data_IF_951970908151
#
_entry.id   IF_951970908151
#
_cell.length_a   1.000
_cell.length_b   1.000
_cell.length_c   1.000
_cell.angle_alpha   90.00
_cell.angle_beta   90.00
_cell.angle_gamma   90.00
#
_symmetry.space_group_name_H-M   'P 1'
#
loop_
_entity.id
_entity.type
_entity.pdbx_description
1 polymer ?
#
# COMPACT_ATOMS: atom_id res chain seq x y z
N UNK A 1 -20.01 -17.73 -16.99
CA UNK A 1 -18.68 -18.07 -16.45
C UNK A 1 -19.38 -17.41 -15.24
N UNK A 2 -18.74 -17.54 -13.99
CA UNK A 2 -19.17 -17.18 -12.49
C UNK A 2 -18.13 -16.06 -12.66
N UNK A 3 -18.93 -14.33 -12.15
CA UNK A 3 -18.56 -13.48 -12.26
C UNK A 3 -17.91 -13.33 -10.98
N UNK A 4 -16.04 -13.62 -11.01
CA UNK A 4 -15.97 -13.87 -9.30
C UNK A 4 -15.25 -12.13 -9.30
N UNK A 5 -16.63 -11.58 -8.42
CA UNK A 5 -16.19 -10.35 -8.14
C UNK A 5 -15.51 -9.63 -7.25
N UNK A 6 -14.56 -8.88 -7.47
CA UNK A 6 -13.44 -8.69 -6.31
C UNK A 6 -13.98 -7.39 -5.54
N UNK A 7 -14.20 -7.76 -4.17
CA UNK A 7 -14.34 -6.66 -3.35
C UNK A 7 -12.72 -6.09 -2.50
N UNK A 8 -13.00 -4.88 -2.75
CA UNK A 8 -11.90 -3.89 -2.24
C UNK A 8 -12.54 -3.07 -1.01
N UNK A 9 -11.99 -3.24 0.36
CA UNK A 9 -12.47 -1.89 1.04
C UNK A 9 -11.54 -1.36 1.94
N UNK A 10 -11.24 0.04 1.36
CA UNK A 10 -10.43 1.03 1.35
C UNK A 10 -9.75 1.57 3.04
N UNK A 11 -9.33 0.85 3.96
CA UNK A 11 -9.64 1.65 5.09
C UNK A 11 -8.20 2.29 5.44
N UNK A 12 -8.61 3.65 6.13
CA UNK A 12 -7.33 4.74 6.69
C UNK A 12 -6.15 3.53 7.59
N UNK A 13 -6.85 2.67 8.40
CA UNK A 13 -5.77 1.54 9.27
C UNK A 13 -5.07 0.61 8.25
N UNK A 14 -6.10 0.15 7.37
CA UNK A 14 -6.03 -1.30 6.60
C UNK A 14 -6.70 -1.26 5.27
N UNK A 15 -6.31 -1.70 4.21
CA UNK A 15 -7.00 -2.39 3.05
C UNK A 15 -7.12 -4.15 3.03
N UNK A 16 -8.11 -4.01 2.63
CA UNK A 16 -8.79 -5.59 3.03
C UNK A 16 -9.08 -6.21 1.40
N UNK A 17 -8.84 -6.99 0.78
CA UNK A 17 -9.54 -7.53 -0.47
C UNK A 17 -9.64 -8.95 -0.09
N UNK A 18 -11.17 -9.59 -1.50
CA UNK A 18 -10.83 -10.67 -1.58
C UNK A 18 -11.89 -10.75 -2.87
N UNK A 19 -12.69 -12.24 -3.04
CA UNK A 19 -13.68 -12.50 -3.94
C UNK A 19 -14.67 -12.41 -3.49
N UNK A 20 -15.92 -12.35 -4.05
CA UNK A 20 -17.57 -12.81 -4.05
C UNK A 20 -17.51 -14.39 -3.27
N UNK A 21 -16.51 -15.03 -3.19
CA UNK A 21 -16.68 -16.17 -3.26
C UNK A 21 -16.36 -16.81 -2.38
N UNK A 22 -15.81 -15.70 -1.50
CA UNK A 22 -15.20 -16.26 -0.21
C UNK A 22 -15.69 -15.63 1.18
N UNK A 23 -15.57 -16.11 2.06
CA UNK A 23 -16.33 -15.84 3.59
C UNK A 23 -15.47 -14.65 4.11
N UNK A 24 -14.26 -14.84 4.12
CA UNK A 24 -13.52 -13.60 4.56
C UNK A 24 -12.51 -13.19 3.57
N UNK A 25 -11.83 -11.64 4.06
CA UNK A 25 -11.19 -11.61 2.94
C UNK A 25 -9.44 -11.66 2.67
N UNK A 26 -8.91 -12.20 1.60
CA UNK A 26 -7.97 -13.56 1.53
C UNK A 26 -6.92 -12.44 1.86
N UNK A 27 -6.89 -11.29 1.02
CA UNK A 27 -5.74 -10.21 1.57
C UNK A 27 -5.93 -9.03 2.54
N UNK A 28 -5.29 -8.99 3.66
CA UNK A 28 -5.51 -7.13 4.18
C UNK A 28 -3.76 -6.80 4.06
N UNK A 29 -3.53 -5.94 4.27
CA UNK A 29 -2.49 -4.73 4.81
C UNK A 29 -2.25 -3.56 4.89
N UNK A 30 -1.54 -2.83 5.37
CA UNK A 30 -1.55 -1.40 6.20
C UNK A 30 -1.90 -0.38 5.00
N UNK A 31 -2.66 0.39 4.97
CA UNK A 31 -2.96 1.43 4.30
C UNK A 31 -1.47 2.62 4.06
N UNK A 32 -0.53 1.92 4.03
CA UNK A 32 0.16 3.09 3.76
C UNK A 32 1.68 2.71 2.86
N UNK A 33 1.95 4.35 1.86
CA UNK A 33 2.83 4.39 1.14
C UNK A 33 4.53 5.27 1.96
N UNK A 34 5.21 4.36 1.05
CA UNK A 34 6.74 4.33 1.71
C UNK A 34 7.42 4.46 0.15
N UNK A 35 8.31 6.04 0.29
CA UNK A 35 9.57 6.90 -0.48
C UNK A 35 10.20 6.74 0.24
N UNK A 36 11.91 5.79 -0.75
CA UNK A 36 13.38 6.48 -0.14
C UNK A 36 13.74 7.61 0.65
N UNK A 37 14.05 7.74 1.50
CA UNK A 37 14.40 9.23 2.16
C UNK A 37 15.77 9.43 0.91
N UNK A 38 16.15 10.79 0.75
CA UNK A 38 17.16 10.99 0.16
C UNK A 38 18.63 10.19 0.74
N UNK A 39 18.94 10.24 2.03
CA UNK A 39 20.21 10.00 2.14
C UNK A 39 20.17 8.15 1.78
N UNK A 40 19.01 7.33 1.80
CA UNK A 40 18.95 5.87 1.87
C UNK A 40 18.82 5.52 0.60
N UNK A 41 18.50 6.83 -0.91
CA UNK A 41 18.21 6.42 -2.25
C UNK A 41 18.71 5.42 -2.86
N UNK A 42 20.37 5.69 -2.50
CA UNK A 42 21.31 4.71 -2.72
C UNK A 42 21.65 3.40 -2.80
N UNK A 43 20.50 2.76 -1.39
CA UNK A 43 19.98 1.17 -1.16
C UNK A 43 19.25 0.77 -2.46
N UNK A 44 18.59 1.43 -3.09
CA UNK A 44 17.35 1.35 -3.99
C UNK A 44 17.73 1.62 -5.48
N UNK A 45 18.90 2.04 -5.62
CA UNK A 45 19.47 2.48 -6.79
C UNK A 45 18.84 1.75 -8.39
N UNK A 46 19.15 0.53 -7.78
CA UNK A 46 18.96 -0.53 -9.39
C UNK A 46 17.81 -0.77 -9.45
N UNK A 47 16.57 0.01 -8.42
CA UNK A 47 15.20 0.47 -8.94
C UNK A 47 14.67 1.15 -9.56
N UNK A 48 13.59 1.28 -10.75
CA UNK A 48 13.51 2.15 -11.83
C UNK A 48 12.33 2.80 -10.15
N UNK A 49 11.95 4.20 -10.61
CA UNK A 49 11.08 5.51 -9.66
C UNK A 49 9.86 4.43 -9.54
N UNK A 50 9.50 3.64 -9.85
CA UNK A 50 8.22 2.93 -9.64
C UNK A 50 8.60 1.72 -8.97
N UNK A 51 9.39 0.79 -8.76
CA UNK A 51 9.87 0.32 -8.05
C UNK A 51 10.50 0.55 -6.89
N UNK A 52 10.66 1.62 -6.65
CA UNK A 52 11.36 2.23 -5.56
C UNK A 52 10.19 3.04 -4.23
N UNK A 53 8.75 2.89 -5.15
CA UNK A 53 7.67 2.91 -3.82
C UNK A 53 7.54 1.45 -3.45
N UNK A 54 7.01 1.60 -2.09
CA UNK A 54 6.84 1.03 -1.00
C UNK A 54 5.47 0.48 -0.59
N UNK A 55 4.44 -0.37 -0.61
CA UNK A 55 3.03 -0.56 -0.26
C UNK A 55 3.05 -1.19 0.84
N UNK A 56 1.93 -1.04 1.75
CA UNK A 56 1.62 -2.35 2.74
C UNK A 56 3.07 -2.63 3.82
N UNK A 57 3.21 -3.86 4.18
CA UNK A 57 4.01 -4.63 4.70
C UNK A 57 5.22 -4.53 4.07
N UNK A 58 5.67 -4.10 3.25
CA UNK A 58 7.16 -3.75 2.52
C UNK A 58 7.44 -2.27 3.30
N UNK A 59 6.38 -1.43 2.88
CA UNK A 59 6.96 -0.14 3.37
C UNK A 59 6.83 -0.08 4.88
N UNK A 60 6.11 -0.77 5.72
CA UNK A 60 5.95 -0.97 7.39
C UNK A 60 7.76 -1.55 7.51
N UNK A 61 7.56 -2.50 7.12
CA UNK A 61 9.11 -3.59 7.17
C UNK A 61 10.54 -2.44 6.69
N UNK A 62 10.32 -1.80 5.92
CA UNK A 62 11.17 -0.84 5.58
C UNK A 62 11.42 0.60 5.84
N UNK A 63 10.76 0.32 6.80
CA UNK A 63 10.28 2.17 7.53
C UNK A 63 11.26 3.11 7.80
N UNK A 64 12.32 2.71 8.27
CA UNK A 64 13.64 3.61 8.94
C UNK A 64 13.81 3.61 7.81
N UNK A 65 13.98 3.52 5.78
CA UNK A 65 14.82 4.03 5.15
C UNK A 65 13.51 4.88 4.33
N UNK A 66 12.44 4.92 4.79
CA UNK A 66 11.19 5.41 3.80
C UNK A 66 10.89 6.39 4.40
N UNK A 67 10.48 7.33 3.77
CA UNK A 67 9.43 8.63 4.09
C UNK A 67 7.73 7.72 3.97
N UNK A 68 7.18 7.84 5.14
CA UNK A 68 5.48 6.91 5.06
C UNK A 68 4.57 7.86 5.01
N UNK A 69 3.71 8.02 4.24
CA UNK A 69 2.48 8.16 3.93
C UNK A 69 1.31 7.80 4.34
N UNK A 70 -0.05 7.73 4.72
CA UNK A 70 -1.22 7.67 4.93
C UNK A 70 -2.17 7.44 3.62
N UNK A 71 -1.96 7.28 2.74
CA UNK A 71 -2.98 7.87 1.65
C UNK A 71 -4.57 8.20 2.04
N UNK A 72 -4.84 7.14 3.10
CA UNK A 72 -6.15 7.31 3.33
C UNK A 72 -6.41 7.97 4.67
N UNK A 73 -6.81 9.07 5.02
CA UNK A 73 -6.80 9.88 6.21
C UNK A 73 -8.39 10.06 7.08
N UNK A 74 -8.87 9.63 8.05
CA UNK A 74 -10.05 9.70 9.07
C UNK A 74 -11.05 9.10 7.32
N UNK A 75 -10.77 8.55 7.05
CA UNK A 75 -12.07 7.73 5.28
C UNK A 75 -11.94 8.58 4.62
N UNK A 76 -10.74 9.92 4.45
CA UNK A 76 -11.20 10.68 2.86
C UNK A 76 -9.50 10.14 2.53
N UNK A 77 -9.49 10.13 0.98
CA UNK A 77 -8.35 10.29 0.16
C UNK A 77 -7.86 11.73 -0.03
N UNK A 78 -6.57 11.61 1.03
CA UNK A 78 -5.73 12.98 0.98
C UNK A 78 -5.00 13.34 -0.42
N UNK A 79 -4.76 11.98 -1.01
CA UNK A 79 -3.57 12.92 -2.27
C UNK A 79 -4.06 11.62 -3.34
N UNK A 80 -4.56 11.86 -4.28
CA UNK A 80 -4.84 10.91 -5.49
C UNK A 80 -3.65 10.68 -6.64
N UNK A 81 -2.67 11.47 -6.05
CA UNK A 81 -1.47 11.39 -6.88
C UNK A 81 -0.34 11.12 -6.60
N UNK A 82 0.06 11.29 -5.29
CA UNK A 82 1.15 10.85 -4.34
C UNK A 82 2.00 9.80 -4.56
#
# INVERSE_FOLDING_TARGET
>A
MESNTVIIDNGSGYIKAGTSAEDFPSVFFPTVVGFPRRRFEGLFKDKTLKESIFVGEAAVENRQHLTITNPIDHGHIDDWDQ
#
